data_IF_033448181574
#
_entry.id   IF_033448181574
#
_cell.length_a   1.000
_cell.length_b   1.000
_cell.length_c   1.000
_cell.angle_alpha   90.00
_cell.angle_beta   90.00
_cell.angle_gamma   90.00
#
_symmetry.space_group_name_H-M   'P 1'
#
loop_
_entity.id
_entity.type
_entity.pdbx_description
1 polymer ?
#
# COMPACT_ATOMS: atom_id res chain seq x y z
N UNK A 1 32.41 71.34 -28.22
CA UNK A 1 33.05 70.73 -27.60
C UNK A 1 32.57 69.61 -25.98
N UNK A 2 31.38 69.03 -26.14
CA UNK A 2 31.39 67.69 -26.51
C UNK A 2 32.55 66.83 -25.75
N UNK A 3 32.14 66.89 -24.57
CA UNK A 3 32.08 65.43 -23.62
C UNK A 3 31.15 64.44 -23.78
N UNK A 4 31.71 63.33 -24.44
CA UNK A 4 31.19 62.05 -24.74
C UNK A 4 31.74 61.00 -23.85
N UNK A 5 30.87 60.39 -22.86
CA UNK A 5 31.64 59.62 -21.80
C UNK A 5 31.92 58.42 -22.72
N UNK A 6 32.99 57.98 -22.29
CA UNK A 6 33.48 56.65 -22.92
C UNK A 6 33.12 55.52 -21.91
N UNK A 7 31.94 54.90 -21.74
CA UNK A 7 31.47 53.52 -21.21
C UNK A 7 32.26 52.37 -21.69
N UNK A 8 33.22 52.25 -20.79
CA UNK A 8 33.86 50.66 -21.01
C UNK A 8 33.30 49.58 -21.11
N UNK A 9 32.95 49.41 -21.60
CA UNK A 9 32.60 47.79 -22.23
C UNK A 9 33.27 46.54 -21.88
N UNK A 10 33.13 46.09 -21.10
CA UNK A 10 33.79 44.61 -20.59
C UNK A 10 34.03 44.12 -21.92
N UNK A 11 35.32 43.29 -22.09
CA UNK A 11 35.07 42.49 -23.34
C UNK A 11 34.50 41.60 -23.13
N UNK A 12 33.92 41.42 -24.13
CA UNK A 12 33.08 40.23 -24.59
C UNK A 12 32.88 39.07 -24.21
N UNK A 13 34.47 38.80 -24.23
CA UNK A 13 35.02 37.24 -23.69
C UNK A 13 35.36 37.31 -22.45
N UNK A 14 34.92 38.23 -21.24
CA UNK A 14 35.01 37.63 -20.07
C UNK A 14 33.20 37.68 -19.64
N UNK A 15 32.32 38.52 -20.54
CA UNK A 15 30.82 38.18 -19.90
C UNK A 15 30.64 36.89 -20.40
N UNK A 16 30.42 36.34 -21.80
CA UNK A 16 30.58 34.91 -22.04
C UNK A 16 30.96 33.93 -21.00
N UNK A 17 32.49 34.17 -20.65
CA UNK A 17 32.75 33.36 -19.51
C UNK A 17 32.31 33.43 -18.42
N UNK A 18 31.31 34.01 -17.88
CA UNK A 18 30.65 34.29 -16.48
C UNK A 18 29.30 33.29 -17.10
N UNK A 19 28.40 33.38 -18.35
CA UNK A 19 27.39 33.05 -19.09
C UNK A 19 27.30 31.62 -18.91
N UNK A 20 28.29 31.09 -19.60
CA UNK A 20 28.41 29.41 -19.97
C UNK A 20 28.47 29.36 -17.84
N UNK A 21 29.03 29.04 -17.19
CA UNK A 21 29.26 28.43 -15.85
C UNK A 21 27.33 28.71 -15.45
N UNK A 22 26.86 30.09 -15.27
CA UNK A 22 25.43 30.53 -14.93
C UNK A 22 24.53 29.81 -15.48
N UNK A 23 24.32 29.25 -16.91
CA UNK A 23 23.81 28.04 -17.84
C UNK A 23 23.80 27.08 -17.01
N UNK A 24 24.92 26.07 -16.98
CA UNK A 24 25.43 25.25 -16.27
C UNK A 24 24.55 24.73 -15.15
N UNK A 25 24.60 26.32 -13.94
CA UNK A 25 23.95 25.87 -12.96
C UNK A 25 22.66 26.24 -12.69
N UNK A 26 21.89 26.68 -13.83
CA UNK A 26 20.86 26.91 -14.38
C UNK A 26 20.11 25.67 -14.67
N UNK A 27 20.79 24.58 -15.01
CA UNK A 27 20.58 23.63 -15.83
C UNK A 27 20.54 22.25 -14.73
N UNK A 28 21.36 22.87 -13.67
CA UNK A 28 21.57 21.84 -12.38
C UNK A 28 20.63 21.94 -11.72
N UNK A 29 20.00 23.33 -11.26
CA UNK A 29 18.82 23.77 -10.30
C UNK A 29 17.77 23.05 -11.13
N UNK A 30 17.56 23.52 -12.47
CA UNK A 30 16.27 22.62 -13.19
C UNK A 30 15.97 21.38 -12.73
N UNK A 31 17.20 20.24 -13.12
CA UNK A 31 17.28 19.22 -12.78
C UNK A 31 16.98 18.38 -11.06
N UNK A 32 17.60 19.26 -10.17
CA UNK A 32 17.62 19.19 -9.08
C UNK A 32 15.55 19.25 -8.80
N UNK A 33 15.59 20.57 -9.25
CA UNK A 33 14.06 21.25 -8.80
C UNK A 33 13.18 20.02 -9.48
N UNK A 34 13.90 19.31 -10.66
CA UNK A 34 12.53 18.04 -11.31
C UNK A 34 12.95 16.69 -10.39
N UNK A 35 13.92 16.89 -9.94
CA UNK A 35 14.12 15.48 -9.16
C UNK A 35 13.46 15.80 -7.68
N UNK A 36 13.82 17.07 -7.20
CA UNK A 36 12.92 17.06 -5.75
C UNK A 36 11.28 17.59 -6.19
N UNK A 37 10.92 17.92 -7.47
CA UNK A 37 9.15 18.06 -7.68
C UNK A 37 9.01 16.62 -8.16
N UNK A 38 9.99 15.38 -8.74
CA UNK A 38 9.44 13.93 -8.45
C UNK A 38 9.44 13.54 -7.29
N UNK A 39 9.96 13.86 -6.73
CA UNK A 39 10.71 13.49 -4.90
C UNK A 39 9.55 13.92 -4.59
N UNK A 40 9.02 15.04 -4.11
CA UNK A 40 7.42 15.25 -3.84
C UNK A 40 6.04 15.08 -4.60
N UNK A 41 6.69 15.27 -5.92
CA UNK A 41 5.55 14.22 -6.16
C UNK A 41 4.82 12.79 -5.89
N UNK A 42 6.10 11.98 -5.89
CA UNK A 42 6.21 10.31 -4.75
C UNK A 42 5.93 10.28 -3.20
N UNK A 43 6.23 11.87 -2.74
CA UNK A 43 5.45 11.69 -1.76
C UNK A 43 4.44 12.19 -1.41
N UNK A 44 3.85 12.69 -2.04
CA UNK A 44 2.66 13.33 -2.11
C UNK A 44 1.56 12.15 -2.96
N UNK A 45 2.11 11.51 -3.31
CA UNK A 45 1.58 9.86 -4.22
C UNK A 45 1.28 9.09 -3.32
N UNK A 46 2.27 9.63 -2.33
CA UNK A 46 2.35 8.14 -1.29
C UNK A 46 1.18 8.76 0.09
N UNK A 47 1.28 9.98 0.35
CA UNK A 47 0.08 10.69 1.22
C UNK A 47 -1.42 10.50 0.00
N UNK A 48 -1.51 10.85 -1.23
CA UNK A 48 -2.83 10.40 -2.15
C UNK A 48 -3.22 9.36 -1.87
N UNK A 49 -2.42 8.03 -1.31
CA UNK A 49 -2.74 6.68 -1.72
C UNK A 49 -3.87 6.71 -0.71
N UNK A 50 -3.80 7.24 0.12
CA UNK A 50 -5.00 7.50 1.36
C UNK A 50 -5.99 8.37 1.27
N UNK A 51 -6.30 8.65 0.12
CA UNK A 51 -7.95 9.11 -0.12
C UNK A 51 -8.38 7.92 -0.96
N UNK A 52 -9.87 7.81 -0.63
CA UNK A 52 -9.90 6.45 -1.81
C UNK A 52 -11.16 7.06 -2.73
N UNK A 53 -10.71 7.17 -4.12
CA UNK A 53 -11.79 7.27 -4.93
C UNK A 53 -11.57 6.21 -6.52
N UNK A 54 -12.49 5.48 -6.66
CA UNK A 54 -13.36 4.80 -7.56
C UNK A 54 -12.36 4.63 -8.32
N UNK A 55 -12.46 3.22 -8.77
CA UNK A 55 -12.39 2.87 -10.62
C UNK A 55 -11.51 2.27 -10.80
N UNK A 56 -11.56 0.74 -11.36
CA UNK A 56 -10.63 -0.14 -12.02
C UNK A 56 -8.65 -0.24 -11.80
N UNK A 57 -8.59 -1.45 -11.24
CA UNK A 57 -7.89 -2.71 -11.54
C UNK A 57 -6.58 -2.53 -11.69
N UNK A 58 -5.70 -3.58 -11.11
CA UNK A 58 -4.25 -4.28 -10.86
C UNK A 58 -3.42 -3.19 -10.07
N UNK A 59 -3.41 -4.01 -8.60
CA UNK A 59 -2.00 -4.52 -7.68
C UNK A 59 -2.71 -5.32 -6.54
N UNK A 60 -2.74 -6.18 -7.03
CA UNK A 60 -3.34 -7.59 -5.72
C UNK A 60 -1.76 -7.60 -4.76
N UNK A 61 -1.84 -7.70 -3.76
CA UNK A 61 -0.77 -7.74 -2.39
C UNK A 61 -0.33 -6.14 -2.15
N UNK A 62 -1.28 -5.26 -1.40
CA UNK A 62 -0.28 -4.64 -0.30
C UNK A 62 0.02 -5.16 0.75
N UNK A 63 1.08 -5.13 1.01
CA UNK A 63 1.41 -5.57 2.67
C UNK A 63 0.34 -4.56 3.77
N UNK A 64 -0.15 -4.99 4.32
CA UNK A 64 -0.57 -4.18 5.33
C UNK A 64 0.32 -4.41 6.83
N UNK A 65 1.18 -3.31 7.25
CA UNK A 65 2.14 -3.60 8.53
C UNK A 65 1.75 -3.12 9.52
N UNK A 66 0.76 -2.65 9.97
CA UNK A 66 0.29 -3.04 11.43
C UNK A 66 -1.35 -3.83 11.11
N UNK A 67 -1.51 -4.60 12.25
CA UNK A 67 -2.48 -5.10 12.40
C UNK A 67 -3.77 -3.91 12.94
N UNK A 68 -5.15 -3.86 12.91
CA UNK A 68 -5.99 -3.27 13.34
C UNK A 68 -5.89 -3.49 14.81
N UNK A 69 -6.49 -1.88 15.44
CA UNK A 69 -6.66 -1.98 17.10
C UNK A 69 -7.72 -2.82 17.45
N UNK A 70 -7.99 -3.36 18.20
CA UNK A 70 -9.00 -4.23 19.08
C UNK A 70 -10.61 -3.67 18.62
N UNK A 71 -10.51 -2.59 18.90
CA UNK A 71 -11.95 -1.65 18.29
C UNK A 71 -12.37 -1.94 17.21
N UNK A 72 -11.85 -1.80 16.57
CA UNK A 72 -11.49 -1.68 14.93
C UNK A 72 -11.79 -3.31 14.62
N UNK A 73 -11.27 -4.43 15.02
CA UNK A 73 -11.44 -5.41 14.49
C UNK A 73 -12.66 -5.85 14.85
N UNK A 74 -13.42 -5.74 16.00
CA UNK A 74 -14.59 -6.26 16.80
C UNK A 74 -15.59 -5.65 16.14
N UNK A 75 -15.85 -4.29 16.03
CA UNK A 75 -16.63 -3.80 14.55
C UNK A 75 -16.29 -3.97 13.25
N UNK A 76 -15.19 -4.74 12.94
CA UNK A 76 -15.34 -5.56 11.53
C UNK A 76 -15.97 -6.38 11.50
N UNK A 77 -16.19 -7.64 12.70
CA UNK A 77 -16.27 -8.66 12.86
C UNK A 77 -18.19 -8.83 13.28
N UNK A 78 -18.28 -7.51 14.40
CA UNK A 78 -20.02 -7.45 13.95
C UNK A 78 -20.33 -7.25 12.42
N UNK A 79 -19.77 -6.26 11.82
CA UNK A 79 -20.15 -5.85 10.08
C UNK A 79 -20.16 -7.20 9.62
N UNK A 80 -19.20 -7.81 9.87
CA UNK A 80 -19.31 -9.46 8.84
C UNK A 80 -20.83 -10.35 9.58
N UNK A 81 -20.82 -10.06 10.77
CA UNK A 81 -22.13 -10.75 10.99
C UNK A 81 -23.38 -10.26 10.39
N UNK A 82 -23.79 -8.63 10.59
CA UNK A 82 -24.74 -8.04 10.43
C UNK A 82 -24.75 -8.37 8.69
N UNK A 83 -23.57 -8.83 8.06
CA UNK A 83 -23.94 -8.76 6.71
C UNK A 83 -23.92 -9.84 5.83
N UNK A 84 -24.40 -11.35 6.96
CA UNK A 84 -24.16 -12.54 6.39
C UNK A 84 -25.20 -12.51 6.34
N UNK A 85 -26.11 -12.75 5.22
CA UNK A 85 -27.20 -13.00 4.80
C UNK A 85 -27.60 -14.19 4.11
N UNK A 86 -28.04 -14.89 5.41
CA UNK A 86 -28.15 -16.49 4.85
C UNK A 86 -29.13 -16.42 3.67
N UNK A 87 -29.23 -17.66 2.63
CA UNK A 87 -29.36 -17.62 1.15
C UNK A 87 -30.62 -19.07 1.34
N UNK A 88 -31.78 -19.36 1.70
CA UNK A 88 -32.41 -20.84 1.04
C UNK A 88 -31.78 -21.46 0.20
N UNK A 89 -32.21 -22.53 0.43
CA UNK A 89 -31.50 -23.52 -0.60
C UNK A 89 -32.53 -23.46 -1.52
N UNK A 90 -33.61 -23.16 -1.28
CA UNK A 90 -34.48 -23.69 -2.93
C UNK A 90 -34.16 -21.94 -3.92
N UNK A 91 -34.01 -21.02 -3.06
CA UNK A 91 -33.63 -19.57 -3.82
C UNK A 91 -32.12 -19.50 -4.35
N UNK A 92 -31.12 -20.28 -3.77
CA UNK A 92 -29.99 -20.20 -3.91
C UNK A 92 -29.32 -20.48 -5.71
N UNK A 93 -29.94 -20.85 -6.46
CA UNK A 93 -30.10 -21.18 -7.93
C UNK A 93 -30.11 -19.85 -8.32
N UNK A 94 -31.31 -19.08 -8.17
CA UNK A 94 -31.74 -17.95 -8.19
C UNK A 94 -30.70 -16.79 -7.63
N UNK A 95 -30.25 -16.57 -6.86
CA UNK A 95 -29.53 -16.21 -5.94
C UNK A 95 -28.29 -15.36 -6.84
N UNK A 96 -27.80 -16.76 -7.05
CA UNK A 96 -26.41 -16.94 -7.52
C UNK A 96 -26.29 -16.50 -9.43
N UNK A 97 -27.69 -16.61 -9.91
CA UNK A 97 -27.69 -16.25 -11.28
C UNK A 97 -28.39 -14.66 -11.50
N UNK A 98 -28.71 -14.30 -10.77
CA UNK A 98 -28.71 -12.86 -10.38
C UNK A 98 -27.74 -12.24 -10.61
N UNK A 99 -27.25 -12.63 -8.93
CA UNK A 99 -26.23 -11.97 -8.71
C UNK A 99 -24.84 -11.96 -9.60
N UNK A 100 -24.36 -12.92 -10.27
CA UNK A 100 -23.78 -12.65 -11.54
C UNK A 100 -23.91 -11.53 -12.24
N UNK A 101 -25.44 -11.54 -12.92
CA UNK A 101 -25.79 -10.72 -13.86
C UNK A 101 -25.88 -9.45 -13.36
N UNK A 102 -26.03 -8.76 -11.85
CA UNK A 102 -26.10 -7.97 -11.65
C UNK A 102 -24.48 -7.15 -10.68
N UNK A 103 -23.78 -8.08 -11.20
CA UNK A 103 -22.82 -7.77 -10.02
C UNK A 103 -22.78 -7.91 -8.73
N UNK A 104 -23.50 -8.27 -7.72
CA UNK A 104 -23.91 -8.68 -6.53
C UNK A 104 -23.19 -9.05 -6.04
N UNK A 105 -22.49 -10.18 -6.14
CA UNK A 105 -21.43 -11.22 -6.12
C UNK A 105 -20.36 -10.32 -5.58
N UNK A 106 -19.88 -9.85 -6.68
CA UNK A 106 -18.58 -9.27 -6.36
C UNK A 106 -18.49 -7.90 -5.82
N UNK A 107 -19.49 -7.80 -6.12
CA UNK A 107 -19.92 -6.21 -4.53
C UNK A 107 -19.50 -6.50 -3.32
N UNK A 108 -20.84 -7.67 -3.20
CA UNK A 108 -19.86 -8.54 -1.40
C UNK A 108 -18.60 -8.91 -1.20
N UNK A 109 -18.33 -9.49 -2.34
CA UNK A 109 -16.31 -9.96 -2.27
C UNK A 109 -15.53 -8.85 -2.11
N UNK A 110 -16.26 -7.45 -2.93
CA UNK A 110 -15.15 -6.32 -2.77
C UNK A 110 -15.17 -5.87 -1.56
N UNK A 111 -16.84 -6.36 -0.37
CA UNK A 111 -17.29 -5.62 0.68
C UNK A 111 -16.22 -6.58 1.81
N UNK A 112 -15.95 -7.17 1.55
CA UNK A 112 -15.27 -8.41 2.45
C UNK A 112 -13.84 -7.22 3.24
N UNK A 113 -13.50 -7.40 4.56
CA UNK A 113 -12.59 -7.03 4.83
C UNK A 113 -11.35 -7.26 4.45
N UNK A 114 -10.37 -5.92 4.07
CA UNK A 114 -9.41 -6.67 3.52
C UNK A 114 -7.93 -5.86 4.76
N UNK A 115 -6.79 -6.77 4.39
CA UNK A 115 -5.64 -6.35 5.10
C UNK A 115 -5.44 -7.48 6.42
N UNK A 116 -4.08 -7.44 6.72
CA UNK A 116 -3.88 -7.86 8.34
C UNK A 116 -5.24 -7.42 9.24
N UNK A 117 -5.99 -8.01 9.70
CA UNK A 117 -7.02 -7.73 10.85
C UNK A 117 -6.12 -7.70 11.93
N UNK A 118 -5.59 -9.14 12.07
CA UNK A 118 -4.83 -9.41 13.43
C UNK A 118 -3.26 -9.72 13.56
N UNK A 119 -2.95 -9.53 14.69
CA UNK A 119 -1.19 -9.46 14.53
C UNK A 119 -1.15 -10.54 14.24
N UNK A 120 0.30 -10.56 13.42
CA UNK A 120 1.21 -11.85 13.10
C UNK A 120 2.54 -11.81 13.50
N UNK A 121 2.75 -11.29 14.80
CA UNK A 121 4.00 -10.61 15.44
C UNK A 121 4.84 -12.49 15.41
N UNK A 122 4.53 -13.73 15.48
CA UNK A 122 4.98 -14.72 16.01
C UNK A 122 5.54 -15.02 14.49
N UNK A 123 4.82 -15.18 13.69
CA UNK A 123 5.54 -15.48 12.10
C UNK A 123 6.64 -14.43 11.84
N UNK A 124 6.64 -12.91 12.37
CA UNK A 124 7.77 -12.27 12.14
C UNK A 124 8.92 -12.38 12.58
N UNK A 125 8.67 -13.66 13.38
CA UNK A 125 10.20 -13.07 14.35
C UNK A 125 11.05 -14.09 13.17
N UNK A 126 12.48 -13.45 13.27
CA UNK A 126 13.66 -13.56 12.69
C UNK A 126 13.96 -15.30 12.26
N UNK A 127 14.03 -15.90 13.56
CA UNK A 127 13.74 -17.67 13.37
C UNK A 127 12.76 -18.55 12.27
N UNK A 128 11.22 -17.58 12.13
CA UNK A 128 10.33 -18.06 11.70
C UNK A 128 9.96 -17.60 10.03
N UNK A 129 10.85 -16.45 9.94
CA UNK A 129 10.85 -15.64 8.07
C UNK A 129 11.10 -16.91 6.95
N UNK A 130 12.10 -17.82 7.22
CA UNK A 130 12.60 -18.85 6.71
C UNK A 130 11.39 -20.00 6.73
N UNK A 131 9.95 -20.20 7.34
CA UNK A 131 9.27 -21.32 7.28
C UNK A 131 8.15 -20.62 6.97
N UNK A 132 8.18 -19.32 5.88
CA UNK A 132 6.88 -19.08 5.41
C UNK A 132 7.46 -18.59 3.67
N UNK A 133 6.38 -19.36 3.04
CA UNK A 133 6.84 -19.67 2.02
C UNK A 133 6.45 -18.14 1.33
N UNK A 134 5.81 -17.54 1.87
CA UNK A 134 5.60 -15.46 1.31
C UNK A 134 5.77 -15.15 2.79
N UNK A 135 6.22 -14.08 2.07
CA UNK A 135 6.35 -12.84 3.31
C UNK A 135 5.00 -12.04 3.61
N UNK A 136 4.26 -12.33 3.33
CA UNK A 136 3.09 -11.33 2.88
C UNK A 136 1.87 -12.37 3.33
N UNK A 137 1.72 -13.49 3.38
CA UNK A 137 0.74 -14.03 4.16
C UNK A 137 1.32 -15.08 4.72
N UNK A 138 1.10 -14.74 6.70
CA UNK A 138 1.57 -15.00 7.40
C UNK A 138 0.17 -15.18 8.31
N UNK A 139 0.49 -16.28 9.50
CA UNK A 139 -0.47 -16.79 10.02
C UNK A 139 -1.10 -15.68 11.60
N UNK A 140 -2.12 -15.98 11.88
CA UNK A 140 -2.68 -14.68 13.09
C UNK A 140 -2.03 -15.26 14.12
N UNK A 141 -1.51 -14.70 15.45
CA UNK A 141 -1.01 -15.16 16.23
C UNK A 141 -2.55 -15.68 17.41
N UNK A 142 -3.32 -14.96 17.39
CA UNK A 142 -4.49 -15.53 18.31
C UNK A 142 -5.26 -17.54 17.83
N UNK A 143 -4.80 -17.90 16.05
CA UNK A 143 -5.50 -18.73 15.99
C UNK A 143 -4.21 -19.72 15.26
N UNK A 144 -3.13 -19.33 15.75
CA UNK A 144 -1.83 -20.44 15.17
C UNK A 144 -1.52 -21.56 15.90
N UNK A 145 -1.49 -22.57 14.79
CA UNK A 145 -1.09 -24.15 15.27
C UNK A 145 -0.02 -23.90 16.08
N UNK A 146 0.13 -24.38 17.37
CA UNK A 146 1.33 -23.98 18.06
C UNK A 146 1.82 -25.91 18.18
N UNK A 147 3.23 -25.90 17.49
CA UNK A 147 3.69 -27.63 17.80
C UNK A 147 4.07 -27.39 19.54
N UNK A 148 4.07 -29.06 19.31
CA UNK A 148 4.87 -29.26 20.57
C UNK A 148 6.44 -29.55 20.53
N UNK A 149 7.33 -28.76 21.32
CA UNK A 149 8.70 -28.16 20.55
C UNK A 149 9.42 -28.89 21.74
N UNK A 150 9.72 -30.18 21.64
CA UNK A 150 10.60 -30.46 22.60
C UNK A 150 12.11 -29.81 22.46
N UNK A 151 12.57 -29.79 21.34
CA UNK A 151 13.51 -29.39 20.71
C UNK A 151 14.17 -28.45 19.78
N UNK A 152 12.72 -27.22 20.22
CA UNK A 152 12.88 -26.61 18.01
C UNK A 152 12.07 -25.51 18.84
N UNK A 153 11.64 -24.75 17.48
CA UNK A 153 10.38 -24.08 17.38
C UNK A 153 8.91 -24.23 17.43
N UNK A 154 8.15 -24.06 18.41
CA UNK A 154 6.45 -24.22 18.18
C UNK A 154 6.02 -24.05 16.92
N UNK A 155 6.30 -22.75 15.93
CA UNK A 155 5.90 -22.43 15.10
C UNK A 155 5.75 -23.01 13.54
N UNK A 156 4.40 -23.45 13.21
CA UNK A 156 4.27 -23.77 11.34
C UNK A 156 3.56 -22.61 11.01
N UNK A 157 3.27 -22.67 9.67
CA UNK A 157 2.39 -21.33 9.10
C UNK A 157 1.41 -22.33 8.96
N UNK A 158 0.37 -22.28 9.73
CA UNK A 158 -1.00 -22.78 9.77
C UNK A 158 -1.96 -21.85 11.20
N UNK A 159 -3.16 -21.73 10.27
CA UNK A 159 -4.19 -21.13 11.48
C UNK A 159 -5.13 -22.47 12.14
N UNK A 160 -5.65 -22.38 12.75
CA UNK A 160 -7.40 -22.87 12.74
C UNK A 160 -8.31 -22.24 12.32
N UNK A 161 -9.02 -22.98 11.27
CA UNK A 161 -10.38 -22.35 11.26
C UNK A 161 -11.89 -22.29 11.96
N UNK A 162 -12.29 -21.49 11.99
CA UNK A 162 -13.25 -21.90 12.69
C UNK A 162 -14.71 -22.34 11.54
N UNK A 163 -15.44 -23.61 11.90
CA UNK A 163 -16.48 -24.36 10.59
C UNK A 163 -17.72 -24.02 11.58
N UNK A 164 -18.60 -22.99 11.53
CA UNK A 164 -20.03 -22.87 12.23
C UNK A 164 -20.80 -22.90 10.82
N UNK A 165 -21.55 -23.99 10.90
CA UNK A 165 -22.41 -24.27 9.96
C UNK A 165 -24.17 -23.32 10.39
#
# INVERSE_FOLDING_TARGET
>A
ESLKAEAHSAPLSVVLGFLLPLLIIVGIFLVLLYFWKSKRYRMSIMKRKFIPKKGSSESVFGVCNEALDEMEIIETESLCEELSNCIPLEELHDFIKHGVRTNKIKKEFLNLPKGQLYPCSVAKLPDNKYKNRYGNILPYDHSRVKLDASDGSDYIHANYIDVRF
#
